data_IF_288207870725
#
_entry.id   IF_288207870725
#
_cell.length_a   1.000
_cell.length_b   1.000
_cell.length_c   1.000
_cell.angle_alpha   90.00
_cell.angle_beta   90.00
_cell.angle_gamma   90.00
#
_symmetry.space_group_name_H-M   'P 1'
#
loop_
_entity.id
_entity.type
_entity.pdbx_description
1 polymer ?
#
# COMPACT_ATOMS: atom_id res chain seq x y z
N UNK A 1 26.29 17.30 -30.96
CA UNK A 1 26.63 17.32 -29.94
C UNK A 1 27.03 16.14 -29.04
N UNK A 2 28.49 15.81 -29.12
CA UNK A 2 28.35 13.97 -28.54
C UNK A 2 28.46 14.38 -27.03
N UNK A 3 27.51 13.88 -26.70
CA UNK A 3 27.92 13.60 -25.07
C UNK A 3 28.54 12.03 -24.55
N UNK A 4 29.89 12.63 -24.70
CA UNK A 4 31.17 11.93 -24.29
C UNK A 4 30.45 11.59 -22.39
N UNK A 5 30.49 10.36 -22.25
CA UNK A 5 30.55 9.88 -21.04
C UNK A 5 31.70 9.68 -19.99
N UNK A 6 32.31 10.63 -19.99
CA UNK A 6 33.74 10.05 -19.75
C UNK A 6 33.19 10.17 -17.55
N UNK A 7 34.05 8.88 -17.10
CA UNK A 7 34.11 8.44 -15.95
C UNK A 7 34.43 9.67 -14.85
N UNK A 8 33.62 9.74 -14.20
CA UNK A 8 33.94 10.77 -13.14
C UNK A 8 35.14 11.34 -12.71
N UNK A 9 36.11 11.91 -12.22
CA UNK A 9 37.55 12.47 -12.45
C UNK A 9 37.30 12.59 -10.29
N UNK A 10 38.50 12.40 -9.77
CA UNK A 10 38.68 12.57 -8.41
C UNK A 10 37.90 14.02 -8.58
N UNK A 11 38.64 15.26 -8.98
CA UNK A 11 38.56 16.62 -8.95
C UNK A 11 37.08 16.67 -9.47
N UNK A 12 36.29 16.18 -9.95
CA UNK A 12 34.80 15.90 -9.74
C UNK A 12 34.36 15.88 -8.52
N UNK A 13 34.71 14.69 -8.24
CA UNK A 13 33.94 14.38 -6.91
C UNK A 13 34.16 15.66 -5.78
N UNK A 14 35.65 16.00 -5.76
CA UNK A 14 35.96 17.36 -4.98
C UNK A 14 35.24 18.31 -5.31
N UNK A 15 34.73 18.79 -6.40
CA UNK A 15 34.15 19.95 -7.20
C UNK A 15 32.35 19.70 -6.50
N UNK A 16 32.00 18.73 -6.47
CA UNK A 16 30.77 17.71 -5.93
C UNK A 16 30.47 18.37 -4.44
N UNK A 17 31.82 17.94 -3.75
CA UNK A 17 31.85 18.04 -2.16
C UNK A 17 31.85 20.00 -1.36
N UNK A 18 32.77 20.63 -3.10
CA UNK A 18 32.54 22.32 -2.33
C UNK A 18 31.19 22.72 -2.69
N UNK A 19 30.47 22.02 -3.90
CA UNK A 19 29.24 22.63 -3.85
C UNK A 19 27.88 22.37 -2.79
N UNK A 20 28.48 22.33 -1.80
CA UNK A 20 27.86 21.38 -1.09
C UNK A 20 26.28 22.12 -0.93
N UNK A 21 26.45 24.12 -0.86
CA UNK A 21 25.03 24.87 -0.92
C UNK A 21 24.61 25.15 -1.71
N UNK A 22 25.07 24.48 -2.94
CA UNK A 22 24.06 24.14 -4.33
C UNK A 22 22.99 22.77 -4.22
N UNK A 23 23.62 22.15 -3.36
CA UNK A 23 22.97 20.97 -2.88
C UNK A 23 21.85 21.16 -1.76
N UNK A 24 21.95 21.90 -0.69
CA UNK A 24 21.06 22.59 -0.08
C UNK A 24 20.45 23.11 -0.19
N UNK A 25 20.48 24.16 -1.22
CA UNK A 25 19.39 24.60 -2.26
C UNK A 25 18.51 24.09 -3.11
N UNK A 26 19.41 23.39 -3.58
CA UNK A 26 18.36 22.65 -4.66
C UNK A 26 17.65 21.39 -4.08
N UNK A 27 18.02 21.16 -2.95
CA UNK A 27 17.09 19.93 -1.98
C UNK A 27 16.17 20.94 -1.41
N UNK A 28 15.78 21.81 -0.74
CA UNK A 28 14.72 23.04 -0.37
C UNK A 28 14.38 23.09 -1.07
N UNK A 29 14.49 23.89 -2.95
CA UNK A 29 13.56 23.81 -3.34
C UNK A 29 12.73 22.57 -3.81
N UNK A 30 13.18 21.51 -4.00
CA UNK A 30 12.70 20.56 -4.47
C UNK A 30 11.75 20.25 -3.46
N UNK A 31 12.06 20.42 -2.26
CA UNK A 31 11.16 20.20 -0.91
C UNK A 31 9.93 20.70 -1.48
N UNK A 32 10.02 22.16 -1.70
CA UNK A 32 8.99 22.82 -1.63
C UNK A 32 7.98 22.73 -2.98
N UNK A 33 8.70 22.27 -3.71
CA UNK A 33 8.06 21.96 -4.80
C UNK A 33 7.40 20.85 -4.70
N UNK A 34 7.87 19.71 -3.98
CA UNK A 34 7.01 18.36 -3.72
C UNK A 34 6.11 18.41 -2.70
N UNK A 35 6.16 19.56 -1.57
CA UNK A 35 5.25 19.95 -0.83
C UNK A 35 3.78 21.05 -1.43
N UNK A 36 4.39 21.55 -2.69
CA UNK A 36 3.36 22.18 -3.79
C UNK A 36 2.86 21.12 -4.47
N UNK A 37 2.93 20.10 -4.88
CA UNK A 37 2.34 18.76 -5.66
C UNK A 37 1.15 18.47 -4.08
N UNK A 38 2.49 17.95 -3.42
CA UNK A 38 1.05 17.41 -2.04
C UNK A 38 -0.20 18.43 -1.76
N UNK A 39 -0.29 20.00 -2.21
CA UNK A 39 -1.18 20.23 -1.85
C UNK A 39 -2.30 20.65 -2.95
N UNK A 40 -1.75 20.57 -4.08
CA UNK A 40 -2.49 20.64 -5.25
C UNK A 40 -2.96 19.80 -5.95
N UNK A 41 -2.55 18.68 -5.52
CA UNK A 41 -2.74 16.87 -5.83
C UNK A 41 -2.61 16.02 -4.81
N UNK A 42 -3.91 16.54 -3.88
CA UNK A 42 -3.56 15.69 -1.86
C UNK A 42 -3.78 14.85 -2.55
N UNK A 43 -3.00 13.32 -1.88
CA UNK A 43 -3.72 12.17 -2.21
C UNK A 43 -4.91 11.91 -1.42
N UNK A 44 -5.77 10.85 -1.42
CA UNK A 44 -6.62 10.13 -1.25
C UNK A 44 -6.67 9.56 0.57
N UNK A 45 -7.62 9.89 1.31
CA UNK A 45 -7.69 9.28 2.55
C UNK A 45 -7.84 8.20 2.62
N UNK A 46 -6.72 7.41 3.42
CA UNK A 46 -7.02 5.71 3.73
C UNK A 46 -7.69 5.34 4.84
N UNK A 47 -8.73 4.77 4.75
CA UNK A 47 -9.24 3.88 6.15
C UNK A 47 -8.86 2.53 6.07
N UNK A 48 -8.94 1.90 7.34
CA UNK A 48 -8.43 0.45 7.29
C UNK A 48 -9.74 -0.08 8.45
N UNK A 49 -10.02 -1.17 7.78
CA UNK A 49 -10.96 -2.27 8.78
C UNK A 49 -9.89 -3.67 8.77
N UNK A 50 -9.77 -4.19 9.90
CA UNK A 50 -9.70 -5.27 10.24
C UNK A 50 -10.00 -6.79 10.41
N UNK A 51 -10.06 -7.79 10.15
CA UNK A 51 -10.85 -8.93 10.08
C UNK A 51 -9.73 -10.19 10.47
N UNK A 52 -9.89 -10.75 11.66
CA UNK A 52 -9.27 -11.89 11.84
C UNK A 52 -9.38 -13.29 11.56
N UNK A 53 -8.34 -13.88 10.79
CA UNK A 53 -8.42 -14.76 10.08
C UNK A 53 -7.96 -16.36 10.58
N UNK A 54 -8.44 -16.96 10.86
CA UNK A 54 -7.55 -17.73 11.88
C UNK A 54 -8.09 -19.06 11.27
N UNK A 55 -7.21 -20.09 10.87
CA UNK A 55 -7.44 -21.06 9.90
C UNK A 55 -7.71 -22.51 10.84
N UNK A 56 -7.16 -22.63 12.39
CA UNK A 56 -7.10 -23.38 13.33
C UNK A 56 -6.59 -24.47 12.95
N UNK A 57 -5.24 -24.71 12.60
CA UNK A 57 -4.60 -25.83 12.14
C UNK A 57 -4.48 -27.05 13.04
N UNK A 58 -4.62 -26.69 14.09
CA UNK A 58 -4.85 -28.03 15.36
C UNK A 58 -5.93 -28.81 14.68
N UNK A 59 -6.72 -28.26 14.57
CA UNK A 59 -7.98 -28.80 14.28
C UNK A 59 -8.35 -29.62 13.14
N UNK A 60 -7.75 -28.61 12.27
CA UNK A 60 -7.80 -29.39 10.29
C UNK A 60 -6.60 -30.41 10.40
N UNK A 61 -5.55 -30.66 11.12
CA UNK A 61 -4.74 -31.69 11.40
C UNK A 61 -3.98 -31.97 12.53
N UNK A 62 -4.57 -32.79 13.32
CA UNK A 62 -4.08 -33.29 14.53
C UNK A 62 -3.49 -34.18 14.66
N UNK A 63 -2.73 -34.66 13.66
CA UNK A 63 -1.60 -35.45 13.41
C UNK A 63 -0.76 -35.27 12.33
N UNK A 64 -0.45 -33.58 12.71
CA UNK A 64 0.45 -32.99 12.16
C UNK A 64 1.80 -33.01 11.43
N UNK A 65 1.79 -32.45 9.81
CA UNK A 65 3.19 -32.36 9.33
C UNK A 65 2.97 -31.21 8.75
N UNK A 66 4.38 -30.49 8.78
CA UNK A 66 4.38 -29.57 8.69
C UNK A 66 4.20 -28.96 7.11
N UNK A 67 3.98 -29.91 6.19
CA UNK A 67 3.79 -30.09 4.74
C UNK A 67 2.59 -29.98 4.43
N UNK A 68 1.82 -30.56 5.10
CA UNK A 68 0.15 -30.56 4.96
C UNK A 68 -0.18 -29.77 5.58
N UNK A 69 0.05 -28.73 6.67
CA UNK A 69 -0.21 -27.52 6.89
C UNK A 69 0.16 -26.09 5.92
N UNK A 70 1.06 -26.27 5.66
CA UNK A 70 1.32 -24.86 4.20
C UNK A 70 0.36 -25.31 3.12
N UNK A 71 0.57 -26.27 3.07
CA UNK A 71 -0.68 -26.37 1.66
C UNK A 71 -2.23 -26.07 2.02
N UNK A 72 -2.69 -26.26 2.94
CA UNK A 72 -3.38 -26.03 3.42
C UNK A 72 -4.19 -24.68 3.67
N UNK A 73 -3.31 -24.23 4.18
CA UNK A 73 -3.20 -22.48 4.79
C UNK A 73 -2.60 -21.62 3.32
N UNK A 74 -2.00 -22.09 2.27
CA UNK A 74 -1.99 -21.30 1.25
C UNK A 74 -3.49 -22.04 0.00
N UNK A 75 -4.07 -23.04 0.37
CA UNK A 75 -5.34 -23.22 -0.95
C UNK A 75 -6.29 -22.43 0.26
N UNK A 76 -6.39 -22.42 1.30
CA UNK A 76 -7.62 -21.68 1.61
C UNK A 76 -7.20 -20.00 2.08
N UNK A 77 -6.10 -19.68 2.08
CA UNK A 77 -5.98 -18.57 1.74
C UNK A 77 -5.98 -17.64 0.45
N UNK A 78 -5.99 -18.65 -0.21
CA UNK A 78 -6.10 -18.07 -1.85
C UNK A 78 -7.50 -18.35 -1.87
N UNK A 79 -8.72 -19.01 -1.88
CA UNK A 79 -9.64 -18.98 -1.61
C UNK A 79 -10.47 -17.63 -1.21
N UNK A 80 -9.53 -17.42 0.14
CA UNK A 80 -10.33 -15.96 0.75
C UNK A 80 -9.97 -15.06 0.14
N UNK A 81 -8.85 -15.17 -0.43
CA UNK A 81 -8.57 -13.40 -1.31
C UNK A 81 -9.90 -13.23 -2.70
N UNK A 82 -9.84 -14.69 -3.39
CA UNK A 82 -10.58 -14.68 -4.55
C UNK A 82 -12.04 -13.99 -4.02
N UNK A 83 -12.42 -14.79 -3.05
CA UNK A 83 -13.60 -14.42 -2.27
C UNK A 83 -13.98 -13.26 -1.76
N UNK A 84 -12.61 -12.21 -1.25
CA UNK A 84 -12.46 -10.77 -0.81
C UNK A 84 -12.90 -9.93 -2.26
N UNK A 85 -12.32 -10.12 -3.09
CA UNK A 85 -12.12 -9.83 -4.36
C UNK A 85 -13.20 -10.25 -5.17
N UNK A 86 -14.65 -11.03 -5.43
CA UNK A 86 -15.86 -11.07 -5.57
C UNK A 86 -16.95 -10.82 -5.91
N UNK A 87 -17.29 -10.46 -7.24
CA UNK A 87 -18.50 -9.34 -7.57
C UNK A 87 -19.58 -9.21 -6.62
N UNK A 88 -19.76 -10.59 -5.85
CA UNK A 88 -20.76 -10.35 -4.94
C UNK A 88 -20.60 -9.64 -3.52
N UNK A 89 -19.45 -10.03 -3.15
CA UNK A 89 -18.77 -9.16 -2.29
C UNK A 89 -18.99 -7.61 -2.45
N UNK A 90 -18.28 -7.06 -3.49
CA UNK A 90 -17.75 -5.74 -4.50
C UNK A 90 -19.28 -5.57 -4.83
N UNK A 91 -20.17 -5.88 -5.00
CA UNK A 91 -21.71 -5.56 -5.27
C UNK A 91 -22.12 -5.16 -3.87
N UNK A 92 -21.67 -5.16 -2.57
CA UNK A 92 -22.82 -4.68 -1.73
C UNK A 92 -21.80 -3.56 -0.47
N UNK A 93 -20.74 -2.90 -1.94
CA UNK A 93 -20.27 -1.67 -1.45
C UNK A 93 -20.78 -0.34 -1.60
N UNK A 94 -21.86 -0.59 -2.58
CA UNK A 94 -22.90 0.68 -3.16
C UNK A 94 -22.06 1.43 -4.27
N UNK A 95 -20.48 1.09 -4.66
CA UNK A 95 -19.67 1.52 -5.36
C UNK A 95 -19.45 0.90 -6.94
N UNK A 96 -19.31 1.56 -8.21
CA UNK A 96 -18.74 0.82 -8.94
C UNK A 96 -17.58 -0.21 -9.38
N UNK A 97 -17.71 -1.10 -9.26
CA UNK A 97 -17.04 -2.39 -8.95
C UNK A 97 -15.14 -1.91 -9.84
N UNK A 98 -16.14 -1.56 -11.34
CA UNK A 98 -14.66 -1.26 -11.81
C UNK A 98 -13.72 0.13 -10.83
N UNK A 99 -14.25 1.13 -10.48
CA UNK A 99 -13.51 2.08 -9.33
C UNK A 99 -12.83 1.21 -8.67
N UNK A 100 -13.59 0.03 -7.83
CA UNK A 100 -12.85 -0.18 -6.34
C UNK A 100 -12.03 -1.34 -6.97
N UNK A 101 -11.75 -2.06 -7.84
CA UNK A 101 -10.42 -3.17 -8.29
C UNK A 101 -9.80 -1.63 -9.36
N UNK A 102 -10.14 -0.63 -9.37
CA UNK A 102 -9.08 0.46 -9.96
C UNK A 102 -8.30 1.25 -9.06
N UNK A 103 -8.35 0.58 -7.97
CA UNK A 103 -7.02 1.00 -7.13
C UNK A 103 -7.76 1.49 -5.95
N UNK A 104 -9.12 2.02 -5.45
CA UNK A 104 -9.89 2.59 -4.15
C UNK A 104 -9.81 0.99 -3.31
N UNK A 105 -9.62 -0.35 -3.91
CA UNK A 105 -9.53 -0.99 -2.21
C UNK A 105 -7.91 -1.49 -2.46
N UNK A 106 -7.54 -2.08 -1.33
CA UNK A 106 -6.22 -2.77 -1.42
C UNK A 106 -6.61 -3.58 -0.07
N UNK A 107 -6.29 -4.97 -0.30
CA UNK A 107 -6.41 -5.94 0.91
C UNK A 107 -4.78 -6.58 0.99
N UNK A 108 -4.28 -6.31 2.36
CA UNK A 108 -3.12 -6.87 2.83
C UNK A 108 -3.45 -8.02 3.94
N UNK A 109 -2.08 -8.81 4.13
CA UNK A 109 -2.97 -10.11 4.72
C UNK A 109 -1.19 -10.56 5.54
N UNK A 110 -0.84 -9.69 6.67
CA UNK A 110 0.16 -9.75 7.53
C UNK A 110 0.02 -10.87 8.32
N UNK A 111 1.31 -12.18 8.62
CA UNK A 111 1.16 -12.98 9.10
C UNK A 111 0.67 -13.20 10.42
N UNK A 112 1.02 -11.94 11.36
CA UNK A 112 0.72 -11.73 12.70
C UNK A 112 -0.55 -10.92 12.92
N UNK A 113 -1.47 -10.24 12.08
CA UNK A 113 -2.36 -9.04 12.74
C UNK A 113 -3.48 -9.12 12.23
N UNK A 114 -3.92 -10.13 11.52
CA UNK A 114 -5.13 -10.26 11.21
C UNK A 114 -5.23 -9.69 9.42
N UNK A 115 -6.20 -9.80 8.40
CA UNK A 115 -6.35 -9.60 7.31
C UNK A 115 -7.02 -7.98 7.16
N UNK A 116 -6.11 -7.02 6.56
CA UNK A 116 -6.31 -5.31 6.90
C UNK A 116 -7.51 -4.74 5.79
N UNK A 117 -8.40 -4.78 5.53
CA UNK A 117 -9.29 -4.34 4.05
C UNK A 117 -9.03 -2.35 4.20
N UNK A 118 -8.40 -2.30 3.18
CA UNK A 118 -8.03 -0.67 3.07
C UNK A 118 -8.54 -0.54 1.72
N UNK A 119 -9.41 0.89 2.47
CA UNK A 119 -9.97 1.92 1.86
C UNK A 119 -9.25 3.46 1.26
N UNK A 120 -9.58 3.79 -0.19
CA UNK A 120 -8.69 5.04 -0.25
C UNK A 120 -9.79 6.09 -1.04
N UNK A 121 -10.09 6.93 -0.28
CA UNK A 121 -11.03 8.02 -1.17
C UNK A 121 -10.67 9.71 -0.56
N UNK A 122 -11.50 10.30 -1.74
CA UNK A 122 -11.04 11.89 -1.00
C UNK A 122 -12.10 12.46 0.36
N UNK A 123 -12.73 11.66 0.42
CA UNK A 123 -13.65 12.45 1.56
C UNK A 123 -13.70 10.77 2.27
N UNK A 124 -13.09 11.58 3.60
CA UNK A 124 -12.78 10.56 4.30
C UNK A 124 -13.54 9.66 5.48
N UNK A 125 -15.03 10.20 5.58
CA UNK A 125 -15.87 9.23 5.40
C UNK A 125 -16.33 8.52 4.42
N UNK A 126 -16.68 8.25 3.84
CA UNK A 126 -16.67 7.53 1.99
C UNK A 126 -15.11 6.06 2.72
N UNK A 127 -13.97 6.59 3.06
CA UNK A 127 -13.07 6.20 2.97
C UNK A 127 -13.38 5.00 3.81
N UNK A 128 -13.73 6.06 5.19
CA UNK A 128 -14.50 4.58 6.34
C UNK A 128 -15.41 3.27 6.54
N UNK A 129 -16.37 4.41 5.69
CA UNK A 129 -17.43 3.58 5.38
C UNK A 129 -17.60 2.36 4.40
N UNK A 130 -16.57 2.90 3.42
CA UNK A 130 -16.12 1.69 2.11
C UNK A 130 -15.28 0.37 2.99
N UNK A 131 -14.08 0.69 3.96
CA UNK A 131 -13.83 0.09 4.22
C UNK A 131 -14.19 -1.02 5.12
N UNK A 132 -14.99 -0.35 5.92
CA UNK A 132 -16.16 -1.24 6.92
C UNK A 132 -17.01 -2.15 6.41
N UNK A 133 -17.48 -1.78 5.70
CA UNK A 133 -18.85 -2.15 4.54
C UNK A 133 -17.80 -3.59 3.49
N UNK A 134 -16.85 -3.12 3.49
CA UNK A 134 -15.54 -4.40 2.48
C UNK A 134 -15.52 -5.57 3.64
N UNK A 135 -14.97 -4.89 4.85
CA UNK A 135 -14.45 -5.96 5.81
C UNK A 135 -15.85 -7.09 6.37
N UNK A 136 -16.96 -6.17 6.11
CA UNK A 136 -18.69 -6.84 6.83
C UNK A 136 -18.89 -8.08 5.52
N UNK A 137 -18.84 -7.73 4.40
CA UNK A 137 -19.32 -8.13 3.61
C UNK A 137 -18.60 -9.59 3.52
N UNK A 138 -16.74 -9.45 3.19
CA UNK A 138 -16.29 -10.21 3.41
C UNK A 138 -16.28 -11.25 4.53
N UNK A 139 -16.55 -10.87 5.73
CA UNK A 139 -16.67 -11.67 6.18
C UNK A 139 -18.36 -12.88 6.46
N UNK A 140 -18.92 -12.31 5.89
CA UNK A 140 -20.07 -12.51 5.86
C UNK A 140 -20.74 -13.54 5.14
N UNK A 141 -19.65 -13.17 3.73
CA UNK A 141 -19.95 -14.41 2.54
C UNK A 141 -18.82 -15.07 3.11
N UNK A 142 -17.75 -14.87 3.87
CA UNK A 142 -17.11 -15.89 4.17
C UNK A 142 -17.44 -17.52 4.91
N UNK A 143 -18.04 -16.37 5.97
CA UNK A 143 -19.04 -17.68 6.87
C UNK A 143 -19.96 -18.57 5.91
N UNK A 144 -20.87 -17.82 5.18
CA UNK A 144 -21.99 -18.65 4.08
C UNK A 144 -21.17 -19.29 3.45
N UNK A 145 -19.84 -19.18 3.17
CA UNK A 145 -19.07 -20.35 2.01
C UNK A 145 -18.74 -21.63 2.96
N UNK A 146 -18.46 -21.18 4.16
CA UNK A 146 -17.82 -22.44 5.69
C UNK A 146 -19.15 -22.80 5.88
N UNK A 147 -20.31 -22.56 6.00
CA UNK A 147 -21.91 -23.14 5.93
C UNK A 147 -22.00 -24.02 5.29
N UNK A 148 -21.67 -23.09 3.30
CA UNK A 148 -22.07 -24.38 2.25
C UNK A 148 -21.15 -25.52 2.04
N UNK A 149 -19.80 -25.51 2.65
CA UNK A 149 -18.60 -26.09 2.43
C UNK A 149 -17.38 -26.31 1.92
N UNK A 150 -17.91 -25.02 1.42
CA UNK A 150 -16.65 -24.38 0.33
C UNK A 150 -15.62 -23.91 0.45
N UNK A 151 -15.86 -23.36 2.29
CA UNK A 151 -14.40 -23.20 2.63
C UNK A 151 -14.56 -23.72 4.28
N UNK A 152 -13.63 -24.40 4.39
CA UNK A 152 -13.37 -25.19 5.61
C UNK A 152 -14.13 -24.95 6.69
N UNK A 153 -14.66 -25.83 7.13
CA UNK A 153 -15.71 -25.62 8.56
C UNK A 153 -14.35 -25.21 9.99
N UNK A 154 -13.21 -25.17 9.78
CA UNK A 154 -12.28 -24.79 11.23
C UNK A 154 -11.80 -23.56 10.71
N UNK A 155 -11.96 -22.93 9.88
CA UNK A 155 -11.47 -21.53 9.55
C UNK A 155 -12.82 -20.47 10.63
N UNK A 156 -12.00 -19.79 11.26
CA UNK A 156 -12.85 -18.67 12.10
C UNK A 156 -12.73 -17.41 11.65
N UNK A 157 -13.73 -15.98 11.61
CA UNK A 157 -13.49 -15.17 10.95
C UNK A 157 -13.86 -14.37 12.43
N UNK A 158 -13.15 -13.40 12.72
CA UNK A 158 -13.84 -12.24 13.26
C UNK A 158 -13.46 -10.30 13.20
N UNK A 159 -14.75 -10.14 12.87
CA UNK A 159 -14.41 -8.77 12.40
C UNK A 159 -13.61 -7.79 13.73
N UNK A 160 -12.54 -7.86 14.25
CA UNK A 160 -11.61 -7.14 15.06
C UNK A 160 -11.18 -6.09 14.92
N UNK A 161 -11.59 -5.20 14.16
CA UNK A 161 -11.61 -3.51 14.05
C UNK A 161 -12.29 -3.06 12.99
N UNK A 162 -13.42 -2.47 13.20
CA UNK A 162 -14.52 -1.91 12.09
C UNK A 162 -13.24 -0.75 11.83
N UNK A 163 -13.30 0.19 11.01
CA UNK A 163 -12.86 1.12 10.18
C UNK A 163 -12.90 2.28 11.23
N UNK A 164 -11.88 3.48 11.45
CA UNK A 164 -12.29 4.17 11.62
C UNK A 164 -12.13 5.65 10.95
N UNK A 165 -12.22 7.04 11.08
CA UNK A 165 -12.59 7.98 10.32
C UNK A 165 -10.50 8.61 10.27
N UNK A 166 -10.16 8.14 9.16
CA UNK A 166 -8.73 8.63 8.86
C UNK A 166 -8.66 9.78 8.55
N UNK A 167 -7.02 10.10 9.90
CA UNK A 167 -6.79 11.55 10.08
C UNK A 167 -5.80 12.08 8.93
N UNK A 168 -5.40 10.64 8.75
CA UNK A 168 -4.07 10.77 7.69
C UNK A 168 -4.49 10.40 6.45
N UNK A 169 -3.46 11.29 4.77
CA UNK A 169 -3.91 10.50 4.05
C UNK A 169 -3.12 9.29 3.05
N UNK A 170 -3.58 8.59 2.95
CA UNK A 170 -2.56 7.16 2.22
C UNK A 170 -1.24 7.70 1.64
N UNK A 171 -0.48 8.85 1.44
CA UNK A 171 0.54 8.94 1.40
C UNK A 171 1.22 10.55 2.11
N UNK A 172 1.63 10.01 3.11
CA UNK A 172 2.17 10.97 4.04
C UNK A 172 2.86 12.61 3.65
N UNK A 173 2.88 13.85 3.66
CA UNK A 173 3.90 14.53 3.13
C UNK A 173 5.05 14.72 3.20
N UNK A 174 5.99 14.18 4.29
CA UNK A 174 7.22 13.53 4.25
C UNK A 174 7.39 13.20 2.92
N UNK A 175 6.91 12.15 2.40
CA UNK A 175 7.44 11.38 1.36
C UNK A 175 6.91 12.09 0.62
N UNK A 176 6.72 13.26 0.24
CA UNK A 176 6.16 14.47 -1.02
C UNK A 176 7.42 15.15 -0.76
N UNK A 177 8.23 15.62 0.20
CA UNK A 177 9.20 16.36 0.72
C UNK A 177 10.41 15.44 0.38
N UNK A 178 10.66 14.35 1.01
CA UNK A 178 11.93 13.09 0.36
C UNK A 178 12.27 13.71 -1.17
N UNK A 179 11.01 12.93 -1.60
CA UNK A 179 11.17 12.90 -3.21
C UNK A 179 11.25 13.95 -3.73
N UNK A 180 10.62 15.28 -3.17
CA UNK A 180 11.25 16.16 -4.37
C UNK A 180 12.12 17.25 -3.80
N UNK A 181 12.90 16.78 -3.08
CA UNK A 181 14.49 17.14 -2.23
C UNK A 181 15.54 15.82 -3.41
N UNK A 182 15.22 14.69 -2.68
CA UNK A 182 16.04 13.58 -3.51
C UNK A 182 16.24 13.86 -5.35
N UNK A 183 14.93 14.24 -5.92
CA UNK A 183 14.52 14.25 -7.22
C UNK A 183 15.72 15.37 -7.87
N UNK A 184 15.67 16.48 -6.50
CA UNK A 184 16.89 17.97 -7.06
C UNK A 184 17.72 17.74 -6.71
N UNK A 185 18.35 16.75 -5.79
CA UNK A 185 19.71 16.80 -5.35
C UNK A 185 20.40 15.77 -6.53
N UNK A 186 19.39 14.75 -7.23
CA UNK A 186 19.94 13.80 -8.11
C UNK A 186 20.17 15.14 -10.01
N UNK A 187 19.05 15.84 -9.65
CA UNK A 187 19.24 16.81 -10.96
C UNK A 187 20.26 17.58 -10.87
N UNK A 188 20.74 18.24 -9.54
CA UNK A 188 21.96 18.91 -8.98
C UNK A 188 23.05 17.77 -9.27
N UNK A 189 22.82 16.72 -9.08
CA UNK A 189 24.40 16.00 -8.99
C UNK A 189 24.53 15.41 -10.96
N UNK A 190 23.35 15.89 -11.57
CA UNK A 190 23.68 15.61 -12.98
C UNK A 190 24.12 16.98 -13.97
N UNK A 191 24.05 17.96 -13.29
CA UNK A 191 24.15 19.57 -13.58
C UNK A 191 25.57 19.47 -13.45
N UNK A 192 26.01 19.06 -12.22
CA UNK A 192 27.75 19.35 -11.90
C UNK A 192 28.58 18.55 -12.68
N UNK A 193 27.93 17.29 -12.91
CA UNK A 193 28.54 16.06 -13.37
C UNK A 193 29.23 16.45 -15.02
N UNK A 194 28.21 16.81 -15.67
CA UNK A 194 27.77 16.62 -16.97
C UNK A 194 27.77 18.36 -17.39
N UNK A 195 27.79 19.08 -17.23
CA UNK A 195 27.69 20.24 -17.46
C UNK A 195 29.33 21.06 -17.18
N UNK A 196 30.14 20.68 -18.00
CA UNK A 196 31.08 21.62 -17.60
C UNK A 196 31.14 22.97 -18.04
N UNK A 197 31.24 24.15 -17.27
CA UNK A 197 31.52 25.39 -17.94
C UNK A 197 32.70 25.43 -18.62
N UNK A 198 32.50 26.05 -19.56
CA UNK A 198 33.83 26.41 -20.89
C UNK A 198 34.52 27.62 -20.02
#
# INVERSE_FOLDING_TARGET
>A
MNLIFTPPSLEDLIRLLKAWRFWVFGALVGAALGAAVYFIFPPEYRAKATVNVDFNFEQAFPENTDRQDFYYLERESRKMVELAWSDDVLAQLNAPVEELRGGKLNLSQPAEAGWHFYADDKDPQQAEVLASAWANAFAEKAQAEIEAGNLNEFIKLEVTQSANLPKERSIPLANYLLAGASGFLLLAVFVLLFIKPK
#
